data_IF_851871899138
#
_entry.id   IF_851871899138
#
_cell.length_a   1.000
_cell.length_b   1.000
_cell.length_c   1.000
_cell.angle_alpha   90.00
_cell.angle_beta   90.00
_cell.angle_gamma   90.00
#
_symmetry.space_group_name_H-M   'P 1'
#
loop_
_entity.id
_entity.type
_entity.pdbx_description
1 polymer ?
#
# COMPACT_ATOMS: atom_id res chain seq x y z
N UNK A 1 -8.44 -0.27 10.99
CA UNK A 1 -7.09 0.05 10.44
C UNK A 1 -6.29 1.02 10.86
N UNK A 2 -4.89 0.88 10.59
CA UNK A 2 -4.46 2.10 11.08
C UNK A 2 -2.81 2.01 9.99
N UNK A 3 -2.92 2.95 9.34
CA UNK A 3 -1.92 3.10 8.44
C UNK A 3 -0.49 3.73 8.51
N UNK A 4 0.24 3.00 8.41
CA UNK A 4 1.54 4.18 8.97
C UNK A 4 2.41 3.99 7.87
N UNK A 5 2.74 5.38 7.05
CA UNK A 5 3.59 5.79 6.85
C UNK A 5 3.56 7.10 5.98
N UNK A 6 3.83 7.57 4.63
CA UNK A 6 3.89 8.78 4.33
C UNK A 6 3.33 9.16 3.08
N UNK A 7 3.67 10.59 2.06
CA UNK A 7 2.93 10.94 0.85
C UNK A 7 2.37 9.76 0.15
N UNK A 8 3.01 8.39 0.13
CA UNK A 8 2.44 7.26 -0.74
C UNK A 8 0.97 6.59 -0.27
N UNK A 9 1.00 6.97 0.91
CA UNK A 9 -0.40 6.87 1.43
C UNK A 9 -1.07 8.08 1.62
N UNK A 10 -0.87 9.05 2.63
CA UNK A 10 -1.79 10.05 2.37
C UNK A 10 -1.87 10.57 1.30
N UNK A 11 -1.38 10.80 -0.07
CA UNK A 11 -1.86 11.17 -1.24
C UNK A 11 -3.81 10.88 -1.94
N UNK A 12 -3.90 11.43 -2.04
CA UNK A 12 -5.00 11.32 -2.96
C UNK A 12 -6.35 10.44 -2.03
N UNK A 13 -5.91 10.27 -0.34
CA UNK A 13 -6.80 9.90 0.44
C UNK A 13 -7.01 8.54 0.50
N UNK A 14 -5.88 8.07 0.30
CA UNK A 14 -5.21 6.44 -0.18
C UNK A 14 -6.66 5.76 1.16
N UNK A 15 -6.48 5.40 1.95
CA UNK A 15 -7.64 4.63 3.42
C UNK A 15 -9.13 5.35 3.01
N UNK A 16 -8.74 6.08 2.81
CA UNK A 16 -10.34 6.79 2.78
C UNK A 16 -10.93 6.06 1.07
N UNK A 17 -10.12 6.23 0.06
CA UNK A 17 -10.29 5.43 -1.02
C UNK A 17 -10.85 3.98 -1.28
N UNK A 18 -10.34 3.50 -0.36
CA UNK A 18 -10.08 1.84 0.36
C UNK A 18 -11.48 1.97 1.19
N UNK A 19 -11.95 2.58 1.92
CA UNK A 19 -13.03 2.56 2.73
C UNK A 19 -14.11 2.56 1.92
N UNK A 20 -13.99 3.33 0.88
CA UNK A 20 -15.63 4.17 -0.07
C UNK A 20 -15.23 2.83 -1.64
N UNK A 21 -14.06 1.91 -1.26
CA UNK A 21 -14.48 0.89 -2.34
C UNK A 21 -14.95 -0.42 -1.45
N UNK A 22 -14.56 -0.30 -0.27
CA UNK A 22 -15.23 -1.68 0.79
C UNK A 22 -16.36 -1.53 0.67
N UNK A 23 -17.02 -0.45 1.57
CA UNK A 23 -18.20 0.59 1.30
C UNK A 23 -19.44 -0.31 0.45
N UNK A 24 -19.11 0.06 -1.08
CA UNK A 24 -19.74 -0.23 -2.19
C UNK A 24 -19.70 -2.27 -2.12
N UNK A 25 -18.78 -2.63 -1.42
CA UNK A 25 -19.25 -4.06 -1.52
C UNK A 25 -19.59 -4.75 0.00
N UNK A 26 -20.23 -4.14 0.87
CA UNK A 26 -20.48 -3.76 1.78
C UNK A 26 -20.03 -4.14 3.56
N UNK A 27 -18.48 -4.15 2.99
CA UNK A 27 -17.65 -4.04 3.86
C UNK A 27 -17.23 -2.38 4.98
N UNK A 28 -17.10 -2.30 5.99
CA UNK A 28 -17.16 -1.61 7.07
C UNK A 28 -15.66 -1.38 7.00
N UNK A 29 -14.85 -0.37 6.86
CA UNK A 29 -13.57 -0.14 7.13
C UNK A 29 -13.60 1.16 7.80
N UNK A 30 -13.16 1.28 9.23
CA UNK A 30 -12.38 1.96 10.04
C UNK A 30 -11.02 2.22 10.01
N UNK A 31 -10.43 3.59 9.60
CA UNK A 31 -9.17 3.77 9.28
C UNK A 31 -8.84 5.04 10.17
N UNK A 32 -7.48 4.65 10.89
CA UNK A 32 -6.64 6.42 10.87
C UNK A 32 -5.51 5.73 10.33
N UNK A 33 -4.63 6.97 9.62
CA UNK A 33 -3.20 7.37 9.11
C UNK A 33 -1.97 8.38 10.17
N UNK A 34 -1.43 7.71 10.34
CA UNK A 34 -0.22 8.28 10.75
C UNK A 34 0.97 8.76 9.52
N UNK A 35 0.57 9.59 9.29
CA UNK A 35 1.66 9.94 7.90
C UNK A 35 2.44 11.31 8.74
N UNK A 36 3.46 11.27 7.89
CA UNK A 36 5.31 11.94 7.82
C UNK A 36 5.93 12.38 6.51
N UNK A 37 5.66 13.34 5.78
CA UNK A 37 6.51 13.64 4.43
C UNK A 37 7.79 12.99 4.45
N UNK A 38 7.99 11.90 3.52
CA UNK A 38 8.93 11.69 2.89
C UNK A 38 9.38 10.20 4.68
N UNK A 39 8.91 10.44 5.10
CA UNK A 39 9.16 9.47 6.48
C UNK A 39 9.29 7.70 6.31
N UNK A 40 11.07 7.73 6.75
CA UNK A 40 10.55 5.87 7.05
C UNK A 40 10.33 5.40 8.30
N UNK A 41 10.12 3.95 8.25
CA UNK A 41 9.52 3.56 9.79
C UNK A 41 10.17 3.86 10.33
N UNK A 42 11.61 3.60 10.68
CA UNK A 42 12.42 3.99 11.81
C UNK A 42 12.32 5.27 12.11
N UNK A 43 11.73 6.65 11.10
CA UNK A 43 11.29 7.93 11.84
C UNK A 43 9.98 8.03 12.34
N UNK A 44 9.39 7.05 12.00
CA UNK A 44 7.61 6.63 12.94
C UNK A 44 7.91 6.13 14.43
N UNK A 45 8.87 4.97 14.07
CA UNK A 45 9.41 4.71 15.17
C UNK A 45 10.10 5.73 16.55
N UNK A 46 10.50 6.15 15.95
CA UNK A 46 11.55 7.53 17.12
C UNK A 46 10.59 8.35 17.32
N UNK A 47 9.46 8.69 16.86
CA UNK A 47 8.85 9.70 17.26
C UNK A 47 7.79 9.66 18.46
N UNK A 48 7.25 7.96 18.17
CA UNK A 48 6.44 7.53 19.41
C UNK A 48 5.05 7.35 18.94
N UNK A 49 4.04 8.62 18.24
CA UNK A 49 3.05 8.23 18.43
C UNK A 49 2.30 7.19 17.47
N UNK A 50 2.90 6.80 16.67
CA UNK A 50 2.73 5.24 15.41
C UNK A 50 2.82 3.93 17.10
N UNK A 51 3.67 3.82 17.64
CA UNK A 51 3.90 2.92 18.56
C UNK A 51 2.65 3.11 19.93
N UNK A 52 2.60 4.46 20.04
CA UNK A 52 0.88 4.92 21.05
C UNK A 52 0.01 4.07 20.23
N UNK A 53 -0.44 4.81 19.17
CA UNK A 53 -1.73 4.34 18.29
C UNK A 53 -1.84 2.53 18.34
N UNK A 54 -1.12 1.92 17.95
CA UNK A 54 -0.49 0.47 17.97
C UNK A 54 -1.07 -0.03 19.27
N UNK A 55 -0.32 0.15 20.37
CA UNK A 55 -0.76 0.14 21.62
C UNK A 55 -1.91 0.05 22.33
N UNK A 56 -2.62 1.53 21.97
CA UNK A 56 -4.20 1.87 22.71
C UNK A 56 -5.11 1.71 21.51
N UNK A 57 -4.70 1.55 20.49
CA UNK A 57 -6.04 1.67 19.39
C UNK A 57 -6.85 0.55 18.72
N UNK A 58 -6.50 -0.71 19.47
CA UNK A 58 -7.19 -1.58 19.47
C UNK A 58 -7.59 -2.65 17.97
N UNK A 59 -6.22 -1.82 16.76
CA UNK A 59 -6.88 -1.91 15.23
C UNK A 59 -7.10 -3.67 15.18
N UNK A 60 -7.57 -3.97 13.98
CA UNK A 60 -7.67 -5.47 13.32
C UNK A 60 -6.41 -5.68 12.23
N UNK A 61 -5.97 -4.45 11.54
CA UNK A 61 -4.54 -4.21 10.60
C UNK A 61 -3.49 -3.26 10.70
N UNK A 62 -2.38 -3.70 11.01
CA UNK A 62 -1.88 -2.26 11.03
C UNK A 62 -0.66 -2.10 9.89
N UNK A 63 -1.26 -1.72 8.96
CA UNK A 63 -0.84 -1.21 7.48
C UNK A 63 0.71 -0.56 7.64
N UNK A 64 1.96 -1.61 7.09
CA UNK A 64 3.56 -0.55 7.39
C UNK A 64 3.68 -0.29 5.85
N UNK A 65 4.19 1.12 5.96
CA UNK A 65 4.65 1.72 4.49
C UNK A 65 6.04 2.30 4.51
N UNK A 66 7.36 1.31 3.89
CA UNK A 66 8.17 2.04 4.41
C UNK A 66 8.87 3.06 3.00
N UNK A 67 9.65 3.80 3.39
CA UNK A 67 10.40 4.89 2.45
C UNK A 67 10.65 4.40 1.31
N UNK A 68 9.99 5.10 0.03
CA UNK A 68 9.78 4.11 -1.09
C UNK A 68 11.17 3.88 -1.82
N UNK A 69 12.82 4.50 -1.15
CA UNK A 69 13.61 4.19 -1.83
C UNK A 69 14.36 3.28 -1.17
N UNK A 70 14.14 3.13 0.13
CA UNK A 70 14.72 2.44 0.75
C UNK A 70 14.81 0.79 0.97
N UNK A 71 13.52 0.01 0.66
CA UNK A 71 13.72 -1.47 -0.02
C UNK A 71 14.97 -1.52 -0.90
N UNK A 72 15.54 -0.54 -1.56
CA UNK A 72 16.51 -0.34 -2.85
C UNK A 72 17.75 -0.12 -2.38
N UNK A 73 18.16 0.91 -1.53
CA UNK A 73 19.09 1.13 -0.83
C UNK A 73 19.54 0.67 0.32
N UNK A 74 18.89 -0.14 0.70
CA UNK A 74 19.58 -0.80 2.52
C UNK A 74 18.07 -1.92 2.77
N UNK A 75 17.90 -3.04 1.74
CA UNK A 75 16.88 -3.61 2.04
C UNK A 75 16.75 -4.34 3.50
N UNK A 76 18.35 -4.37 4.08
CA UNK A 76 18.31 -4.96 5.64
C UNK A 76 18.14 -3.71 6.75
N UNK A 77 18.08 -2.57 6.52
CA UNK A 77 17.25 -1.67 7.79
C UNK A 77 15.72 -1.80 7.60
N UNK A 78 15.10 -1.21 5.77
CA UNK A 78 13.81 -1.75 5.89
C UNK A 78 13.60 -3.69 6.85
N UNK A 79 13.64 -4.43 6.96
CA UNK A 79 13.69 -5.52 7.50
C UNK A 79 13.49 -5.08 8.57
N UNK A 80 14.60 -4.47 9.32
CA UNK A 80 14.58 -4.12 10.85
C UNK A 80 13.70 -3.59 11.63
N UNK A 81 12.94 -2.37 10.45
CA UNK A 81 12.31 -1.63 11.21
C UNK A 81 11.02 -2.28 10.61
N UNK A 82 11.11 -3.34 9.71
CA UNK A 82 9.67 -3.63 9.55
C UNK A 82 9.39 -4.98 11.10
N UNK A 83 10.56 -5.92 11.25
CA UNK A 83 10.56 -6.42 12.39
C UNK A 83 9.93 -5.99 13.57
N UNK A 84 10.84 -4.48 14.20
CA UNK A 84 10.50 -3.66 15.34
C UNK A 84 8.83 -3.63 15.72
N UNK A 85 8.43 -2.84 14.27
CA UNK A 85 7.40 -2.70 14.24
C UNK A 85 6.41 -3.92 14.47
N UNK A 86 6.53 -5.01 13.65
CA UNK A 86 5.56 -6.27 13.85
C UNK A 86 5.67 -7.02 14.96
N UNK A 87 6.89 -6.97 15.85
CA UNK A 87 6.75 -6.86 17.29
C UNK A 87 5.89 -6.47 18.09
N UNK A 88 5.68 -5.15 18.08
CA UNK A 88 4.95 -4.32 18.27
C UNK A 88 2.88 -4.67 18.34
N UNK A 89 3.11 -4.87 16.66
CA UNK A 89 1.84 -5.11 16.25
C UNK A 89 1.14 -6.74 16.95
N UNK A 90 2.03 -7.62 16.52
CA UNK A 90 1.27 -8.65 17.26
C UNK A 90 1.28 -8.55 19.06
N UNK A 91 2.03 -8.04 19.26
CA UNK A 91 1.79 -7.93 21.16
C UNK A 91 0.80 -7.22 21.36
N UNK A 92 0.37 -6.19 20.67
CA UNK A 92 -0.97 -5.70 20.60
C UNK A 92 -2.41 -6.29 20.61
N UNK A 93 -2.20 -7.42 19.51
CA UNK A 93 -2.89 -8.73 19.06
C UNK A 93 -3.63 -8.09 17.60
N UNK A 94 -3.04 -7.33 16.85
CA UNK A 94 -3.20 -6.57 15.74
C UNK A 94 -2.66 -7.93 14.21
N UNK A 95 -2.68 -7.63 13.28
CA UNK A 95 -2.48 -8.39 12.10
C UNK A 95 -1.33 -6.62 11.18
N UNK A 96 -0.22 -7.23 11.09
CA UNK A 96 0.64 -6.76 10.71
C UNK A 96 0.56 -6.91 8.45
N UNK A 97 0.26 -5.62 7.75
CA UNK A 97 0.31 -5.70 6.58
C UNK A 97 0.98 -5.04 5.93
N UNK A 98 2.16 -5.55 4.93
CA UNK A 98 3.16 -4.75 4.18
C UNK A 98 2.65 -3.81 2.69
N UNK A 99 2.34 -2.76 2.99
CA UNK A 99 1.94 -1.85 1.42
C UNK A 99 3.64 -1.87 0.95
N UNK A 100 3.92 -3.06 -0.23
CA UNK A 100 4.39 -2.76 -1.65
C UNK A 100 4.50 -1.90 -2.17
N UNK A 101 5.02 -0.78 -2.18
CA UNK A 101 5.04 0.36 -2.88
C UNK A 101 5.96 0.19 -4.54
N UNK A 102 5.34 1.49 -5.33
CA UNK A 102 6.54 1.33 -7.15
C UNK A 102 7.43 2.06 -6.71
N UNK A 103 8.30 1.44 -7.78
CA UNK A 103 9.44 2.17 -8.65
C UNK A 103 9.21 3.57 -9.12
N UNK A 104 10.16 4.39 -8.91
CA UNK A 104 10.06 5.92 -9.39
C UNK A 104 10.15 5.55 -10.95
N UNK A 105 9.53 6.55 -11.99
CA UNK A 105 9.36 6.39 -12.99
C UNK A 105 10.64 6.11 -14.04
N UNK A 106 11.40 6.76 -13.55
CA UNK A 106 12.80 6.62 -13.96
C UNK A 106 13.52 5.83 -14.03
N UNK A 107 13.05 5.21 -12.88
CA UNK A 107 14.21 3.75 -12.41
C UNK A 107 13.37 2.06 -12.49
N UNK A 108 12.53 2.03 -13.70
CA UNK A 108 11.46 0.82 -13.05
C UNK A 108 12.21 -0.35 -13.28
N UNK A 109 13.46 -0.56 -13.63
CA UNK A 109 14.11 -1.58 -13.07
C UNK A 109 13.95 -2.09 -11.17
N UNK A 110 13.99 -1.30 -10.61
CA UNK A 110 14.24 -1.23 -9.33
C UNK A 110 12.93 -1.44 -8.29
N UNK A 111 12.21 -1.94 -9.01
CA UNK A 111 10.73 -2.93 -8.62
C UNK A 111 11.01 -4.02 -8.54
N UNK A 112 11.88 -4.84 -9.17
CA UNK A 112 12.45 -6.15 -8.84
C UNK A 112 13.07 -6.47 -7.49
N UNK A 113 13.99 -5.38 -7.26
CA UNK A 113 14.47 -4.90 -5.55
C UNK A 113 13.34 -4.62 -4.78
N UNK A 114 12.32 -4.11 -5.24
CA UNK A 114 11.65 -3.55 -3.99
C UNK A 114 10.43 -4.80 -3.90
N UNK A 115 9.80 -5.33 -4.85
CA UNK A 115 9.40 -6.53 -4.85
C UNK A 115 9.92 -7.63 -3.57
N UNK A 116 11.39 -8.24 -4.23
CA UNK A 116 12.13 -8.86 -3.69
C UNK A 116 12.02 -8.19 -2.09
N UNK A 117 12.25 -7.66 -1.45
CA UNK A 117 12.50 -6.86 -0.35
C UNK A 117 11.43 -7.19 0.80
N UNK A 118 10.16 -7.03 -0.06
CA UNK A 118 8.92 -6.94 0.92
C UNK A 118 8.91 -8.40 0.87
N UNK A 119 8.35 -8.84 -0.31
CA UNK A 119 8.25 -10.23 -0.05
C UNK A 119 9.08 -11.37 0.85
N UNK A 120 10.39 -10.84 0.66
CA UNK A 120 11.39 -11.98 1.94
C UNK A 120 10.80 -11.64 2.94
N UNK A 121 10.87 -10.64 3.52
CA UNK A 121 10.41 -10.10 4.96
C UNK A 121 8.59 -10.39 5.21
N UNK A 122 7.92 -10.01 4.22
CA UNK A 122 6.58 -10.66 4.28
C UNK A 122 6.69 -12.12 4.83
N UNK A 123 7.28 -12.95 3.99
CA UNK A 123 7.38 -14.08 4.28
C UNK A 123 7.94 -15.03 5.80
N UNK A 124 8.81 -14.03 6.11
CA UNK A 124 9.72 -14.17 7.29
C UNK A 124 9.04 -13.78 8.35
N UNK A 125 8.27 -13.13 8.61
CA UNK A 125 7.27 -12.50 9.71
C UNK A 125 5.37 -13.63 9.39
N UNK A 126 5.31 -14.10 8.09
CA UNK A 126 4.08 -14.14 7.93
C UNK A 126 3.26 -13.44 7.78
N UNK A 127 3.78 -12.03 7.81
CA UNK A 127 2.48 -11.60 7.42
C UNK A 127 2.24 -11.18 5.71
N UNK A 128 1.13 -10.23 5.15
CA UNK A 128 0.33 -10.09 4.38
C UNK A 128 0.93 -8.90 3.79
N UNK A 129 1.51 -9.14 2.00
CA UNK A 129 1.39 -8.35 1.42
C UNK A 129 1.08 -7.83 0.50
N UNK A 130 0.73 -6.44 0.66
CA UNK A 130 -0.37 -5.98 -0.34
C UNK A 130 0.69 -5.66 -1.81
N UNK A 131 0.71 -6.16 -3.21
CA UNK A 131 1.62 -5.94 -3.86
C UNK A 131 1.29 -5.06 -5.17
N UNK A 132 0.90 -3.76 -4.59
CA UNK A 132 0.53 -2.74 -4.99
C UNK A 132 1.71 -1.97 -6.33
N UNK A 133 2.82 -2.24 -5.79
CA UNK A 133 4.11 -2.21 -7.08
C UNK A 133 3.93 -2.85 -7.87
N UNK A 134 3.75 -4.26 -7.52
CA UNK A 134 3.27 -5.51 -9.11
C UNK A 134 2.58 -5.10 -10.19
N UNK A 135 1.16 -4.54 -9.58
CA UNK A 135 0.27 -4.08 -10.13
C UNK A 135 0.60 -2.89 -10.94
N UNK A 136 0.87 -1.85 -10.25
CA UNK A 136 1.77 -0.62 -11.14
C UNK A 136 2.34 -0.94 -12.23
N UNK A 137 3.45 -1.57 -12.06
CA UNK A 137 4.40 -2.31 -12.75
C UNK A 137 3.83 -3.25 -14.29
N UNK A 138 3.26 -3.83 -13.77
CA UNK A 138 2.47 -4.63 -14.82
C UNK A 138 1.36 -3.57 -16.03
N UNK A 139 0.50 -2.77 -15.13
CA UNK A 139 -0.57 -1.82 -15.69
C UNK A 139 0.69 -0.98 -17.14
N UNK A 140 1.93 -0.19 -16.75
CA UNK A 140 2.15 0.42 -17.29
C UNK A 140 3.21 -0.04 -18.24
N UNK A 141 3.34 -1.71 -17.96
CA UNK A 141 3.64 -2.58 -19.38
C UNK A 141 3.04 -2.92 -20.41
N UNK A 142 1.69 -1.92 -19.86
CA UNK A 142 0.22 -2.67 -21.19
C UNK A 142 -0.19 -1.22 -21.39
N UNK A 143 -0.70 -0.73 -20.57
CA UNK A 143 -1.18 1.23 -20.66
C UNK A 143 -0.01 2.67 -21.00
N UNK A 144 -0.51 3.21 -21.58
CA UNK A 144 0.44 4.74 -21.31
C UNK A 144 -0.51 5.29 -20.68
N UNK A 145 -2.12 5.14 -20.24
CA UNK A 145 -3.25 5.87 -19.83
C UNK A 145 -4.28 4.91 -19.11
N UNK A 146 -4.34 5.54 -17.72
CA UNK A 146 -4.23 6.74 -17.24
C UNK A 146 -2.99 6.59 -16.61
N UNK A 147 -2.32 8.02 -16.56
CA UNK A 147 -0.88 7.98 -16.21
C UNK A 147 -1.27 7.89 -14.32
N UNK A 148 -0.26 6.88 -13.92
CA UNK A 148 -0.17 6.47 -12.41
C UNK A 148 0.80 7.28 -11.70
N UNK A 149 1.55 8.03 -12.08
CA UNK A 149 2.43 8.83 -11.47
C UNK A 149 2.15 10.22 -12.08
N UNK A 150 1.99 11.31 -10.45
CA UNK A 150 1.97 12.97 -10.06
C UNK A 150 3.17 13.30 -11.61
N UNK A 151 3.38 14.54 -11.75
CA UNK A 151 3.99 14.75 -12.61
C UNK A 151 5.80 15.02 -11.65
N UNK A 152 6.22 14.78 -10.73
CA UNK A 152 7.45 14.34 -10.10
C UNK A 152 7.45 13.03 -10.87
N UNK A 153 6.93 11.93 -11.17
CA UNK A 153 7.24 10.69 -11.43
C UNK A 153 7.88 9.88 -10.20
N UNK A 154 7.39 10.24 -9.27
CA UNK A 154 6.97 9.18 -7.60
C UNK A 154 5.70 8.85 -7.39
N UNK A 155 5.34 10.95 -7.15
CA UNK A 155 3.92 10.19 -6.31
C UNK A 155 2.96 9.47 -6.90
N UNK A 156 1.55 9.11 -6.24
CA UNK A 156 0.79 8.87 -6.55
C UNK A 156 -0.31 10.29 -7.74
N UNK A 157 -0.76 9.70 -8.78
CA UNK A 157 -1.33 10.55 -9.17
C UNK A 157 -2.81 10.13 -8.46
N UNK A 158 -4.27 10.62 -8.86
CA UNK A 158 -5.60 10.09 -8.61
C UNK A 158 -5.68 8.54 -9.37
N UNK A 159 -5.08 8.44 -10.51
CA UNK A 159 -5.72 7.06 -10.89
C UNK A 159 -4.40 5.72 -9.86
N UNK A 160 -3.55 6.41 -9.89
CA UNK A 160 -2.16 5.36 -8.70
C UNK A 160 -2.81 5.18 -7.49
N UNK A 161 -2.83 6.06 -7.21
CA UNK A 161 -4.04 6.05 -6.35
C UNK A 161 -4.88 5.18 -5.59
N UNK A 162 -5.93 5.07 -6.65
CA UNK A 162 -6.67 4.12 -7.49
C UNK A 162 -6.88 2.62 -7.10
N UNK A 163 -5.26 2.58 -8.23
CA UNK A 163 -4.97 1.43 -8.21
C UNK A 163 -4.73 0.35 -7.26
N UNK A 164 -3.65 1.19 -6.53
CA UNK A 164 -3.33 0.79 -5.20
C UNK A 164 -4.82 0.70 -4.35
N UNK A 165 -5.57 1.17 -4.29
CA UNK A 165 -6.75 0.69 -3.42
C UNK A 165 -7.44 -0.20 -3.84
N UNK A 166 -7.96 -0.48 -4.96
CA UNK A 166 -8.24 -1.56 -5.93
C UNK A 166 -7.34 -2.65 -5.26
N UNK A 167 -6.02 -2.73 -5.63
CA UNK A 167 -5.22 -4.03 -4.84
C UNK A 167 -5.70 -4.20 -3.63
N UNK A 168 -5.51 -3.23 -2.39
CA UNK A 168 -5.85 -3.55 -0.79
C UNK A 168 -7.15 -3.89 -0.97
N UNK A 169 -7.87 -3.67 -1.91
CA UNK A 169 -9.46 -4.28 -1.35
C UNK A 169 -9.44 -5.64 -2.00
N UNK A 170 -8.85 -6.49 -3.27
CA UNK A 170 -8.38 -8.02 -3.33
C UNK A 170 -7.28 -8.00 -2.26
N UNK A 171 -6.39 -7.82 -2.09
CA UNK A 171 -5.70 -8.76 -1.02
C UNK A 171 -6.10 -8.66 0.22
N UNK A 172 -6.66 -7.66 0.44
CA UNK A 172 -7.20 -8.18 2.22
C UNK A 172 -8.67 -8.62 1.99
N UNK A 173 -9.59 -8.39 1.35
CA UNK A 173 -10.59 -8.94 1.53
C UNK A 173 -11.15 -9.92 0.50
N UNK A 174 -10.70 -10.12 -0.35
CA UNK A 174 -10.77 -11.28 -1.74
C UNK A 174 -11.79 -10.56 -2.52
N UNK A 175 -12.31 -9.53 -2.56
CA UNK A 175 -13.44 -8.50 -2.94
C UNK A 175 -12.42 -8.17 -4.73
N UNK A 176 -13.38 -8.38 -5.51
CA UNK A 176 -13.30 -7.95 -6.74
C UNK A 176 -13.63 -6.67 -7.19
N UNK A 177 -12.32 -5.64 -7.69
CA UNK A 177 -12.52 -4.60 -7.99
C UNK A 177 -13.20 -3.94 -9.33
N UNK A 178 -13.21 -5.14 -9.87
CA UNK A 178 -13.66 -5.01 -11.15
C UNK A 178 -15.65 -4.61 -11.43
N UNK A 179 -15.75 -3.41 -12.15
CA UNK A 179 -17.13 -3.12 -12.62
C UNK A 179 -17.72 -2.33 -11.02
N UNK A 180 -16.63 -1.47 -10.44
CA UNK A 180 -17.13 -0.67 -9.85
C UNK A 180 -17.57 0.70 -9.86
N UNK A 181 -18.16 1.54 -9.64
CA UNK A 181 -18.46 3.07 -10.14
C UNK A 181 -17.91 3.76 -9.02
N UNK A 182 -17.56 3.36 -7.59
CA UNK A 182 -16.77 4.03 -6.91
C UNK A 182 -15.22 4.33 -7.33
N UNK A 183 -14.96 6.00 -7.02
CA UNK A 183 -13.45 6.03 -7.64
C UNK A 183 -13.35 7.68 -7.95
N UNK A 184 -12.86 7.87 -7.93
CA UNK A 184 -12.21 9.30 -8.07
C UNK A 184 -12.81 9.99 -9.47
N UNK A 185 -13.56 11.04 -9.04
CA UNK A 185 -14.28 11.72 -10.31
C UNK A 185 -13.87 12.01 -11.28
N UNK A 186 -12.37 12.19 -11.56
CA UNK A 186 -11.64 12.80 -12.09
C UNK A 186 -11.49 11.90 -13.22
N UNK A 187 -11.43 10.46 -13.20
CA UNK A 187 -11.27 8.81 -14.07
C UNK A 187 -12.66 8.50 -14.51
N UNK A 188 -12.62 8.60 -15.79
CA UNK A 188 -13.47 8.04 -16.58
C UNK A 188 -13.96 6.43 -16.40
N UNK A 189 -15.22 5.62 -16.81
CA UNK A 189 -15.13 4.51 -16.46
C UNK A 189 -14.13 3.92 -17.09
N UNK A 190 -14.00 3.79 -18.32
CA UNK A 190 -12.98 3.25 -19.02
C UNK A 190 -11.53 2.82 -18.22
N UNK A 191 -11.50 3.91 -17.94
CA UNK A 191 -9.76 4.31 -16.82
C UNK A 191 -9.81 3.71 -15.63
N UNK A 192 -11.11 3.60 -15.07
CA UNK A 192 -11.26 2.73 -13.85
C UNK A 192 -11.65 1.33 -13.56
N UNK A 193 -12.21 1.04 -15.34
CA UNK A 193 -12.27 -0.83 -15.27
C UNK A 193 -11.00 -1.16 -15.47
N UNK A 194 -9.99 -0.54 -16.81
CA UNK A 194 -8.24 -1.01 -16.66
C UNK A 194 -7.91 -1.21 -15.59
N UNK A 195 -7.67 -0.24 -14.25
CA UNK A 195 -7.41 0.16 -13.31
C UNK A 195 -7.92 -1.34 -12.41
N UNK A 196 -8.89 -1.35 -12.38
CA UNK A 196 -9.52 -2.58 -11.60
C UNK A 196 -9.61 -4.11 -11.94
N UNK A 197 -9.13 -4.05 -13.61
CA UNK A 197 -8.61 -5.24 -13.60
C UNK A 197 -7.18 -5.91 -13.47
N UNK A 198 -6.55 -4.55 -13.75
CA UNK A 198 -4.92 -4.38 -12.86
C UNK A 198 -4.76 -4.98 -12.15
N UNK A 199 -5.55 -4.59 -10.89
CA UNK A 199 -5.55 -4.89 -9.62
C UNK A 199 -5.58 -6.34 -9.56
N UNK A 200 -6.56 -7.09 -10.03
CA UNK A 200 -6.79 -8.75 -9.77
C UNK A 200 -6.27 -9.62 -10.22
N UNK A 201 -4.95 -9.05 -11.29
CA UNK A 201 -4.28 -10.03 -11.55
C UNK A 201 -2.22 -10.68 -10.96
N UNK A 202 -2.76 -9.95 -9.81
CA UNK A 202 -1.92 -9.84 -8.26
C UNK A 202 -2.65 -10.04 -7.33
N UNK A 203 -3.27 -10.91 -6.90
CA UNK A 203 -3.84 -11.46 -5.47
C UNK A 203 -2.61 -11.35 -4.76
N UNK A 204 -3.10 -11.03 -3.45
CA UNK A 204 -1.62 -10.93 -2.20
C UNK A 204 -0.77 -12.52 -2.68
N UNK A 205 0.16 -12.51 -2.44
CA UNK A 205 1.44 -13.18 -2.26
C UNK A 205 1.12 -14.05 -0.49
N UNK A 206 0.46 -14.75 -1.18
CA UNK A 206 0.13 -16.24 0.04
C UNK A 206 0.96 -17.35 -0.15
N UNK A 207 1.69 -18.03 0.71
CA UNK A 207 3.19 -18.72 -0.02
C UNK A 207 3.90 -18.83 1.14
#
# INVERSE_FOLDING_TARGET
>A
MLFIGNSFTARNDLPGMLTELAAARGLRIEHDLISAGGASLRRHWNAGPAIDAIVDGGYDDVVLQEQSTLPVKNAARMAENVGEFHSVIREAGSRTVLYMTWARRHAPETQAAISKAYTKIGRELGALVVPVGLAWQAFLAEHDHPDLYDRDGSHPSPAGSYLAACVFLAALFGENPVGMDAGPNQLDAKSRELLQRAACQHPSADG
#
